data_IF_815396085404
#
_entry.id   IF_815396085404
#
_cell.length_a   1.000
_cell.length_b   1.000
_cell.length_c   1.000
_cell.angle_alpha   90.00
_cell.angle_beta   90.00
_cell.angle_gamma   90.00
#
_symmetry.space_group_name_H-M   'P 1'
#
loop_
_entity.id
_entity.type
_entity.pdbx_description
1 polymer ?
#
# COMPACT_ATOMS: atom_id res chain seq x y z
N UNK A 1 11.76 7.35 -2.89
CA UNK A 1 10.16 7.42 -3.45
C UNK A 1 10.06 9.09 -3.16
N UNK A 2 8.77 10.15 -3.24
CA UNK A 2 7.91 11.10 -3.11
C UNK A 2 7.22 10.19 -1.82
N UNK A 3 7.11 9.07 -1.58
CA UNK A 3 6.11 9.05 -0.20
C UNK A 3 4.86 8.61 -1.11
N UNK A 4 3.78 9.17 0.08
CA UNK A 4 2.20 8.65 -0.23
C UNK A 4 1.80 9.88 -1.61
N UNK A 5 2.57 9.59 -2.93
CA UNK A 5 2.79 10.88 -3.88
C UNK A 5 1.48 10.06 -5.23
N UNK A 6 1.58 8.74 -5.03
CA UNK A 6 0.47 7.89 -6.06
C UNK A 6 2.02 7.36 -7.48
N UNK A 7 2.69 7.26 -7.09
CA UNK A 7 4.35 7.27 -7.96
C UNK A 7 3.74 5.70 -8.40
N UNK A 8 3.64 5.12 -7.49
CA UNK A 8 3.59 3.30 -7.89
C UNK A 8 2.00 3.09 -9.07
N UNK A 9 0.85 3.94 -9.20
CA UNK A 9 -0.29 4.05 -10.01
C UNK A 9 0.79 4.69 -11.60
N UNK A 10 1.00 5.56 -11.57
CA UNK A 10 1.59 6.87 -12.51
C UNK A 10 3.24 5.91 -13.12
N UNK A 11 3.91 5.83 -12.39
CA UNK A 11 5.30 4.77 -12.97
C UNK A 11 5.05 3.56 -12.67
N UNK A 12 3.76 2.44 -12.84
CA UNK A 12 3.56 1.11 -12.93
C UNK A 12 4.63 0.33 -13.35
N UNK A 13 4.53 0.75 -14.54
CA UNK A 13 5.58 0.09 -15.49
C UNK A 13 7.21 -0.55 -14.92
N UNK A 14 7.46 0.60 -13.97
CA UNK A 14 8.91 0.75 -12.50
C UNK A 14 8.37 0.06 -11.93
N UNK A 15 7.87 0.87 -11.00
CA UNK A 15 7.83 -0.13 -9.75
C UNK A 15 6.71 -1.05 -9.43
N UNK A 16 5.71 -1.90 -9.76
CA UNK A 16 5.09 -3.27 -9.58
C UNK A 16 6.00 -4.27 -10.21
N UNK A 17 7.25 -3.95 -11.17
CA UNK A 17 8.50 -5.15 -11.44
C UNK A 17 9.51 -5.29 -10.45
N UNK A 18 9.13 -4.20 -9.12
CA UNK A 18 9.87 -4.68 -8.19
C UNK A 18 9.35 -6.12 -7.16
N UNK A 19 10.34 -6.84 -6.94
CA UNK A 19 9.77 -8.31 -6.01
C UNK A 19 8.50 -7.64 -4.97
N UNK A 20 8.98 -6.85 -4.16
CA UNK A 20 8.16 -6.16 -2.99
C UNK A 20 6.35 -6.12 -3.34
N UNK A 21 6.43 -5.62 -4.46
CA UNK A 21 5.21 -5.21 -5.17
C UNK A 21 4.51 -6.36 -6.09
N UNK A 22 4.89 -7.53 -5.89
CA UNK A 22 3.80 -8.75 -6.67
C UNK A 22 2.26 -8.60 -5.87
N UNK A 23 1.77 -8.78 -7.33
CA UNK A 23 0.44 -8.56 -6.95
C UNK A 23 -0.20 -7.38 -7.18
N UNK A 24 0.45 -6.10 -6.94
CA UNK A 24 -0.21 -5.14 -6.99
C UNK A 24 -0.61 -4.73 -8.07
N UNK A 25 -0.25 -4.96 -9.10
CA UNK A 25 -0.91 -4.88 -10.43
C UNK A 25 -2.05 -5.02 -10.93
N UNK A 26 -2.54 -6.06 -9.86
CA UNK A 26 -4.41 -6.56 -10.12
C UNK A 26 -5.07 -5.42 -9.51
N UNK A 27 -4.69 -4.97 -8.06
CA UNK A 27 -5.19 -3.37 -7.38
C UNK A 27 -4.96 -2.47 -7.76
N UNK A 28 -3.81 -2.14 -8.70
CA UNK A 28 -4.48 -0.82 -9.58
C UNK A 28 -5.07 -1.05 -10.90
N UNK A 29 -4.99 -2.37 -11.44
CA UNK A 29 -5.85 -2.57 -12.22
C UNK A 29 -7.28 -2.45 -12.38
N UNK A 30 -7.66 -2.68 -11.43
CA UNK A 30 -9.16 -2.36 -10.90
C UNK A 30 -9.30 -0.33 -10.12
N UNK A 31 -8.48 -0.26 -9.67
CA UNK A 31 -8.38 1.04 -9.46
C UNK A 31 -8.52 1.97 -10.76
N UNK A 32 -7.36 2.12 -11.83
CA UNK A 32 -7.47 2.41 -12.94
C UNK A 32 -8.40 3.19 -13.41
N UNK A 33 -9.78 2.19 -13.88
CA UNK A 33 -10.86 3.09 -14.21
C UNK A 33 -11.48 4.40 -13.71
N UNK A 34 -10.97 4.37 -12.12
CA UNK A 34 -11.69 5.39 -11.08
C UNK A 34 -10.51 6.57 -11.12
N UNK A 35 -9.02 6.14 -11.26
CA UNK A 35 -8.66 6.95 -11.12
C UNK A 35 -8.57 7.65 -12.33
N UNK A 36 -8.65 7.22 -13.33
CA UNK A 36 -8.77 8.02 -14.98
C UNK A 36 -10.39 8.40 -14.90
N UNK A 37 -11.32 8.02 -14.05
CA UNK A 37 -12.29 8.80 -14.24
C UNK A 37 -12.69 10.03 -13.16
N UNK A 38 -11.37 10.71 -12.02
CA UNK A 38 -11.36 11.41 -11.30
C UNK A 38 -10.44 12.18 -11.31
N UNK A 39 -9.44 12.35 -12.33
CA UNK A 39 -8.15 12.55 -12.79
C UNK A 39 -8.47 14.06 -12.31
N UNK A 40 -9.61 14.94 -12.82
CA UNK A 40 -9.72 15.79 -13.09
C UNK A 40 -10.02 16.76 -11.93
N UNK A 41 -9.98 16.31 -10.56
CA UNK A 41 -10.24 16.50 -9.39
C UNK A 41 -8.94 15.84 -8.23
N UNK A 42 -9.11 14.40 -8.61
CA UNK A 42 -8.16 13.85 -7.25
C UNK A 42 -6.77 13.33 -8.07
N UNK A 43 -5.43 13.85 -7.42
CA UNK A 43 -4.14 13.21 -7.51
C UNK A 43 -4.38 11.45 -7.56
N UNK A 44 -3.08 11.09 -8.41
CA UNK A 44 -3.42 9.46 -8.25
C UNK A 44 -2.62 9.44 -6.66
N UNK A 45 -2.36 10.03 -5.46
CA UNK A 45 -2.12 9.82 -4.67
C UNK A 45 -2.99 10.26 -3.19
N UNK A 46 -3.94 11.11 -3.70
CA UNK A 46 -4.78 11.68 -2.62
C UNK A 46 -6.00 10.25 -3.54
N UNK A 47 -6.38 10.08 -4.62
CA UNK A 47 -6.92 8.32 -4.81
C UNK A 47 -6.89 7.33 -3.97
N UNK A 48 -5.66 6.81 -4.23
CA UNK A 48 -5.12 6.05 -3.28
C UNK A 48 -4.85 5.88 -1.93
N UNK A 49 -4.88 7.02 -1.43
CA UNK A 49 -5.13 7.53 0.40
C UNK A 49 -6.53 7.39 0.42
N UNK A 50 -7.51 8.07 -0.32
CA UNK A 50 -8.69 7.60 -0.49
C UNK A 50 -9.57 6.85 -0.29
N UNK A 51 -9.45 6.38 -1.45
CA UNK A 51 -9.57 4.70 -1.49
C UNK A 51 -9.33 3.55 -0.47
N UNK A 52 -8.19 3.63 0.42
CA UNK A 52 -7.59 2.98 1.64
C UNK A 52 -8.36 3.56 2.54
N UNK A 53 -8.86 4.69 2.83
CA UNK A 53 -9.33 5.50 4.17
C UNK A 53 -10.88 4.53 4.14
N UNK A 54 -11.59 4.35 2.74
CA UNK A 54 -12.61 4.30 2.40
C UNK A 54 -13.02 3.16 2.80
N UNK A 55 -11.92 1.73 2.53
CA UNK A 55 -11.97 0.79 2.26
C UNK A 55 -12.11 0.05 4.07
N UNK A 56 -11.29 0.65 4.91
CA UNK A 56 -11.70 0.33 6.15
C UNK A 56 -12.78 0.50 6.56
N UNK A 57 -13.72 1.48 6.02
CA UNK A 57 -15.19 2.06 6.54
C UNK A 57 -16.11 0.65 6.11
N UNK A 58 -15.71 -0.41 5.67
CA UNK A 58 -16.34 -1.51 5.49
C UNK A 58 -16.10 -2.56 6.50
N UNK A 59 -14.95 -2.15 6.89
CA UNK A 59 -14.56 -3.52 8.18
C UNK A 59 -14.83 -2.95 9.33
N UNK A 60 -15.99 -3.94 10.04
CA UNK A 60 -16.17 -3.93 11.09
C UNK A 60 -14.80 -4.13 12.56
N UNK A 61 -15.36 -2.75 13.14
CA UNK A 61 -14.04 -2.37 14.11
C UNK A 61 -13.01 -1.50 13.50
N UNK A 62 -12.78 -1.12 12.36
CA UNK A 62 -11.70 -0.78 12.08
C UNK A 62 -11.59 0.87 12.59
N UNK A 63 -10.90 1.58 12.98
CA UNK A 63 -11.18 2.76 13.10
C UNK A 63 -11.56 4.36 11.86
N UNK A 64 -11.80 4.81 12.50
CA UNK A 64 -11.46 6.47 11.11
C UNK A 64 -10.30 7.01 11.21
N UNK A 65 -9.63 6.44 10.06
CA UNK A 65 -8.27 7.00 9.78
C UNK A 65 -8.51 8.33 8.88
N UNK A 66 -7.68 9.84 9.16
CA UNK A 66 -8.19 11.09 8.55
C UNK A 66 -7.80 10.98 7.29
N UNK A 67 -8.43 11.47 6.64
CA UNK A 67 -8.01 11.83 5.09
C UNK A 67 -7.58 13.63 4.80
N UNK A 68 -6.54 13.45 3.81
CA UNK A 68 -6.70 14.79 3.52
C UNK A 68 -5.86 14.90 2.25
N UNK A 69 -6.66 15.58 1.81
CA UNK A 69 -6.55 15.96 0.24
C UNK A 69 -5.39 17.24 0.01
N UNK A 70 -4.58 17.39 -1.55
CA UNK A 70 -3.90 17.92 -1.75
C UNK A 70 -2.50 17.85 -2.43
N UNK A 71 -2.26 16.24 -2.34
CA UNK A 71 -0.88 15.59 -3.04
C UNK A 71 -0.49 15.98 -4.12
N UNK A 72 0.27 16.83 -4.66
CA UNK A 72 0.54 16.77 -5.71
C UNK A 72 1.05 15.10 -6.96
N UNK A 73 0.90 15.79 -8.15
CA UNK A 73 1.27 15.10 -9.14
C UNK A 73 3.08 14.46 -8.48
N UNK A 74 2.95 12.94 -8.83
CA UNK A 74 4.21 12.35 -8.33
C UNK A 74 5.45 12.74 -9.84
N UNK A 75 6.72 13.00 -9.58
CA UNK A 75 7.52 13.66 -10.15
C UNK A 75 8.65 12.13 -10.45
N UNK A 76 8.82 11.72 -10.06
CA UNK A 76 9.27 10.08 -10.55
C UNK A 76 9.18 8.71 -10.09
N UNK A 77 9.34 7.93 -10.08
CA UNK A 77 9.00 6.49 -9.61
C UNK A 77 9.87 6.35 -8.54
N UNK A 78 9.39 5.64 -7.58
CA UNK A 78 10.26 5.47 -6.30
C UNK A 78 11.37 4.12 -6.76
N UNK A 79 12.61 4.48 -5.89
CA UNK A 79 13.68 3.44 -6.17
C UNK A 79 13.42 2.13 -5.58
N UNK A 80 13.84 0.98 -5.85
CA UNK A 80 13.60 -0.48 -5.35
C UNK A 80 13.86 -0.61 -3.90
N UNK A 81 13.36 -1.49 -3.53
CA UNK A 81 14.21 -2.19 -2.40
C UNK A 81 13.78 -1.04 -1.45
N UNK A 82 12.58 -0.19 -1.39
CA UNK A 82 12.27 0.39 0.18
C UNK A 82 11.07 0.01 0.73
N UNK A 83 10.53 -1.48 0.07
CA UNK A 83 9.32 -1.84 0.92
C UNK A 83 9.89 -2.91 1.03
N UNK A 84 9.21 -3.50 2.54
CA UNK A 84 9.82 -4.47 3.49
C UNK A 84 9.25 -6.01 2.76
N UNK A 85 9.83 -7.07 3.16
CA UNK A 85 10.00 -8.40 1.97
C UNK A 85 9.46 -9.53 3.12
N UNK A 86 8.63 -10.41 3.84
CA UNK A 86 8.06 -11.37 4.72
C UNK A 86 9.04 -12.17 4.91
N UNK A 87 10.17 -12.25 3.99
CA UNK A 87 11.66 -12.93 4.21
C UNK A 87 12.58 -12.46 5.16
N UNK A 88 12.56 -10.53 5.63
CA UNK A 88 13.62 -10.33 5.98
C UNK A 88 13.78 -10.69 7.22
N UNK A 89 15.11 -10.59 8.05
CA UNK A 89 15.02 -10.64 9.34
C UNK A 89 14.37 -9.33 9.83
N UNK A 90 13.90 -9.49 11.42
CA UNK A 90 13.25 -8.77 12.31
C UNK A 90 14.04 -7.39 12.55
N UNK A 91 15.37 -6.91 12.14
CA UNK A 91 16.02 -6.38 12.66
C UNK A 91 15.95 -5.15 11.29
N UNK A 92 16.10 -5.75 10.01
CA UNK A 92 15.76 -4.89 8.98
C UNK A 92 14.53 -4.13 8.43
N UNK A 93 13.27 -4.95 9.08
CA UNK A 93 11.72 -3.74 9.06
C UNK A 93 12.14 -2.71 9.73
N UNK A 94 12.00 -2.78 11.15
CA UNK A 94 12.08 -1.50 12.24
C UNK A 94 12.83 -0.83 11.51
N UNK A 95 14.72 -1.44 11.38
CA UNK A 95 15.39 0.05 10.41
C UNK A 95 14.91 0.99 9.13
N UNK A 96 14.05 0.25 8.52
CA UNK A 96 13.54 0.62 7.01
C UNK A 96 12.38 1.30 7.59
N UNK A 97 11.46 1.10 8.57
CA UNK A 97 10.54 2.55 9.22
C UNK A 97 10.76 3.33 10.10
N UNK A 98 12.28 3.10 10.34
CA UNK A 98 12.86 4.11 11.16
C UNK A 98 13.52 5.46 10.44
N UNK A 99 14.07 4.89 9.01
CA UNK A 99 14.19 5.55 8.17
C UNK A 99 13.36 6.72 7.34
N UNK A 100 11.90 6.48 7.81
CA UNK A 100 11.04 6.71 7.02
C UNK A 100 10.12 7.89 8.71
N UNK A 101 10.74 7.58 9.90
CA UNK A 101 10.48 8.44 10.71
C UNK A 101 9.45 7.36 12.00
N UNK A 102 9.35 6.00 11.36
CA UNK A 102 7.99 5.44 12.31
C UNK A 102 9.28 4.72 13.40
N UNK A 103 8.70 4.69 14.74
CA UNK A 103 9.74 4.01 15.83
C UNK A 103 9.08 2.56 15.41
N UNK A 104 9.89 1.35 16.11
CA UNK A 104 9.20 -0.11 16.31
C UNK A 104 7.53 -0.26 16.76
N UNK A 105 6.95 0.70 17.58
CA UNK A 105 6.01 0.69 18.12
C UNK A 105 4.98 0.63 16.95
N UNK A 106 5.29 2.10 16.25
CA UNK A 106 4.30 2.15 15.24
C UNK A 106 4.19 1.40 13.84
N UNK A 107 5.65 0.56 13.97
CA UNK A 107 5.42 -0.49 12.91
C UNK A 107 4.37 -1.58 12.87
N UNK A 108 4.79 -1.91 14.43
CA UNK A 108 3.62 -3.24 15.45
C UNK A 108 2.31 -2.26 15.23
N UNK A 109 1.96 -1.33 15.19
CA UNK A 109 0.39 -0.40 14.90
C UNK A 109 0.30 -0.63 13.30
N UNK A 110 1.26 -0.34 12.50
CA UNK A 110 0.67 -0.09 11.22
C UNK A 110 0.43 -1.62 10.96
N UNK A 111 1.26 -3.24 11.49
CA UNK A 111 1.04 -4.24 10.47
C UNK A 111 -0.67 -4.62 11.30
N UNK A 112 -1.52 -4.16 12.22
CA UNK A 112 -2.59 -4.30 12.61
C UNK A 112 -3.32 -4.19 11.02
N UNK A 113 -2.93 -3.92 10.13
CA UNK A 113 -3.47 -4.09 8.09
C UNK A 113 -4.06 -5.78 7.96
N UNK A 114 -2.97 -6.63 8.93
CA UNK A 114 -3.22 -7.95 8.51
C UNK A 114 -4.37 -8.58 8.92
N UNK A 115 -4.96 -7.82 9.97
CA UNK A 115 -6.01 -8.15 10.75
C UNK A 115 -7.39 -8.12 9.52
N UNK A 116 -7.02 -7.73 8.58
CA UNK A 116 -7.94 -7.73 7.27
C UNK A 116 -7.52 -7.54 5.93
N UNK A 117 -6.71 -8.84 5.60
CA UNK A 117 -5.87 -9.20 4.78
C UNK A 117 -5.64 -10.28 4.74
N UNK A 118 -5.12 -11.04 3.04
CA UNK A 118 -4.34 -12.27 2.65
C UNK A 118 -3.39 -11.85 1.67
N UNK A 119 -2.82 -13.22 1.36
CA UNK A 119 -1.45 -13.32 0.51
C UNK A 119 -2.21 -14.34 -0.79
N UNK A 120 -1.87 -13.64 -1.93
CA UNK A 120 -1.79 -14.40 -3.04
C UNK A 120 -0.29 -14.86 -3.68
N UNK A 121 -0.03 -14.12 -3.59
CA UNK A 121 1.70 -14.29 -4.21
C UNK A 121 2.25 -14.66 -3.25
N UNK A 122 2.26 -15.13 -2.02
CA UNK A 122 3.37 -16.47 -1.18
C UNK A 122 3.19 -17.61 -1.39
N UNK A 123 1.99 -18.38 -1.66
CA UNK A 123 1.97 -19.41 -2.03
C UNK A 123 0.91 -19.70 -3.46
N UNK A 124 1.21 -19.30 -4.50
CA UNK A 124 0.35 -19.63 -5.98
C UNK A 124 -0.71 -20.77 -5.51
N UNK A 125 -0.44 -21.38 -5.03
CA UNK A 125 -1.10 -22.86 -5.14
C UNK A 125 -2.95 -22.37 -4.22
N UNK A 126 -2.42 -21.63 -3.36
CA UNK A 126 -3.66 -21.13 -2.60
C UNK A 126 -3.99 -19.68 -2.06
N UNK A 127 -4.45 -18.81 -3.23
CA UNK A 127 -4.42 -17.71 -3.45
C UNK A 127 -5.60 -17.30 -2.51
N UNK A 128 -5.36 -16.24 -1.59
CA UNK A 128 -6.59 -15.73 -0.94
C UNK A 128 -6.47 -16.07 0.60
N UNK A 129 -5.47 -17.16 1.29
CA UNK A 129 -5.32 -17.42 2.17
C UNK A 129 -5.11 -16.35 3.13
N UNK A 130 -5.51 -16.11 4.22
CA UNK A 130 -6.18 -14.71 4.63
C UNK A 130 -4.94 -15.18 6.07
N UNK A 131 -4.57 -13.68 6.48
CA UNK A 131 -3.28 -13.63 7.85
C UNK A 131 -4.28 -14.18 8.72
N UNK A 132 -5.17 -14.19 9.29
CA UNK A 132 -5.99 -14.38 10.71
C UNK A 132 -7.30 -15.29 10.13
N UNK A 133 -8.50 -15.59 11.01
CA UNK A 133 -9.58 -16.26 11.29
C UNK A 133 -10.61 -15.22 10.76
N UNK A 134 -10.63 -14.21 10.68
CA UNK A 134 -11.28 -13.22 10.59
C UNK A 134 -11.05 -11.59 9.70
N UNK A 135 -10.60 -12.37 7.75
CA UNK A 135 -10.36 -11.46 7.32
C UNK A 135 -11.21 -10.12 6.91
#
# INVERSE_FOLDING_TARGET
GGGADGSIAVFNATEVTFPANAGIDDALAVAAPFLSKYASVLSPGDFIQLAGVLSLTNCAGAPRVKFSLGRPQPTKASPPNLIPEPFQNVDVIPARFKEVGFPAAEVVALLASHSVAGADEVDPAHPGSPFDSTP
#
